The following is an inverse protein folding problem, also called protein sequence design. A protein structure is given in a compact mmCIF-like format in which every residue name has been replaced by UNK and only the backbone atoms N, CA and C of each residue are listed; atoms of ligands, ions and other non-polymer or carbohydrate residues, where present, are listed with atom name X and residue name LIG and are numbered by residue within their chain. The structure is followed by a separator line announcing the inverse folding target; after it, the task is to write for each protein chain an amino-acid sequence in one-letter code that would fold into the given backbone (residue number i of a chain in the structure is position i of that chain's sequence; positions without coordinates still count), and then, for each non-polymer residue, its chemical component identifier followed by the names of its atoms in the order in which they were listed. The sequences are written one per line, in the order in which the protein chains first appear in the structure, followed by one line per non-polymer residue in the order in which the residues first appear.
data_IF_547960397822
#
_entry.id   IF_547960397822
#
_cell.length_a   1.000
_cell.length_b   1.000
_cell.length_c   1.000
_cell.angle_alpha   90.00
_cell.angle_beta   90.00
_cell.angle_gamma   90.00
#
_symmetry.space_group_name_H-M   'P 1'
#
loop_
_entity.id
_entity.type
_entity.pdbx_description
1 polymer ?
#
# COMPACT_ATOMS: atom_id res chain seq x y z
N UNK A 1 0.40 -16.37 -6.25
CA UNK A 1 0.11 -17.32 -6.73
C UNK A 1 1.61 -17.89 -7.88
N UNK A 2 2.41 -18.97 -7.45
CA UNK A 2 3.68 -19.29 -8.31
C UNK A 2 3.14 -20.00 -9.79
N UNK A 3 3.89 -19.93 -10.48
CA UNK A 3 4.18 -20.72 -11.87
C UNK A 3 3.85 -22.16 -11.98
N UNK A 4 4.76 -22.66 -10.66
CA UNK A 4 4.47 -24.26 -10.65
C UNK A 4 3.02 -24.10 -9.89
N UNK A 5 2.29 -24.00 -8.98
CA UNK A 5 1.34 -23.95 -8.67
C UNK A 5 0.12 -23.58 -9.42
N UNK A 6 0.49 -22.76 -10.52
CA UNK A 6 -0.46 -22.49 -11.49
C UNK A 6 -0.49 -23.90 -12.37
N UNK A 7 0.28 -24.36 -13.04
CA UNK A 7 0.73 -25.48 -13.60
C UNK A 7 0.23 -26.67 -13.14
N UNK A 8 0.41 -26.70 -11.78
CA UNK A 8 -0.01 -28.39 -10.57
C UNK A 8 -1.50 -27.96 -10.79
N UNK A 9 -2.35 -26.70 -10.78
CA UNK A 9 -3.68 -26.52 -10.88
C UNK A 9 -3.98 -26.83 -12.64
N UNK A 10 -3.70 -26.54 -13.62
CA UNK A 10 -3.92 -26.99 -14.71
C UNK A 10 -3.88 -28.39 -15.42
N UNK A 11 -2.66 -29.02 -15.07
CA UNK A 11 -2.32 -30.53 -15.09
C UNK A 11 -3.39 -31.25 -14.17
N UNK A 12 -4.11 -31.12 -13.32
CA UNK A 12 -4.93 -31.23 -12.29
C UNK A 12 -6.37 -31.43 -13.50
N UNK A 13 -6.70 -30.43 -13.75
CA UNK A 13 -7.49 -30.05 -14.95
C UNK A 13 -7.61 -30.56 -15.93
N UNK A 14 -6.58 -30.78 -16.73
CA UNK A 14 -5.95 -31.46 -18.05
C UNK A 14 -4.80 -32.61 -18.08
N UNK A 15 -5.34 -33.80 -17.42
CA UNK A 15 -3.53 -35.05 -17.38
C UNK A 15 -3.27 -34.96 -18.31
N UNK A 16 -3.68 -34.51 -19.91
CA UNK A 16 -2.95 -34.99 -21.08
C UNK A 16 -1.91 -34.11 -21.60
N UNK A 17 -2.00 -32.78 -20.77
CA UNK A 17 -1.02 -32.04 -20.97
C UNK A 17 0.36 -32.72 -20.27
N UNK A 18 0.27 -33.33 -19.07
CA UNK A 18 1.91 -33.38 -18.47
C UNK A 18 2.35 -33.79 -19.44
N UNK A 19 3.76 -33.51 -19.31
CA UNK A 19 4.74 -34.14 -19.87
C UNK A 19 5.20 -35.73 -18.94
N UNK A 20 5.18 -36.67 -20.16
CA UNK A 20 6.04 -37.78 -20.32
C UNK A 20 7.33 -37.90 -19.80
N UNK A 21 7.68 -38.99 -18.46
CA UNK A 21 8.68 -38.91 -18.47
C UNK A 21 9.47 -37.71 -17.30
N UNK A 22 8.80 -36.61 -16.86
CA UNK A 22 9.05 -35.53 -16.34
C UNK A 22 8.89 -36.31 -14.70
N UNK A 23 9.50 -35.85 -13.49
CA UNK A 23 9.51 -36.36 -12.42
C UNK A 23 8.31 -35.18 -11.69
N UNK A 24 8.21 -34.44 -11.58
CA UNK A 24 7.12 -33.02 -12.02
C UNK A 24 6.00 -33.22 -12.52
N UNK A 25 6.03 -33.36 -13.53
CA UNK A 25 5.42 -33.87 -14.72
C UNK A 25 4.98 -32.17 -15.78
N UNK A 26 5.84 -30.95 -15.27
CA UNK A 26 5.44 -29.83 -15.64
C UNK A 26 7.00 -28.38 -16.10
N UNK A 27 7.93 -29.12 -15.55
CA UNK A 27 9.68 -28.46 -15.85
C UNK A 27 9.47 -28.60 -17.43
N UNK A 28 9.49 -29.04 -18.16
CA UNK A 28 9.53 -28.62 -19.61
C UNK A 28 8.52 -27.48 -20.04
N UNK A 29 7.17 -27.57 -19.25
CA UNK A 29 5.93 -26.85 -19.69
C UNK A 29 6.91 -25.15 -18.97
N UNK A 30 7.46 -25.26 -17.70
CA UNK A 30 7.63 -24.09 -16.96
C UNK A 30 8.65 -23.68 -17.66
N UNK A 31 9.92 -24.36 -18.30
CA UNK A 31 10.97 -23.86 -19.27
C UNK A 31 10.43 -22.95 -20.28
N UNK A 32 9.43 -23.75 -21.05
CA UNK A 32 8.82 -23.34 -22.23
C UNK A 32 7.84 -22.08 -22.06
N UNK A 33 7.72 -21.93 -21.36
CA UNK A 33 7.07 -20.92 -20.33
C UNK A 33 7.39 -19.63 -20.11
N UNK A 34 8.48 -19.58 -19.81
CA UNK A 34 9.44 -19.08 -19.14
C UNK A 34 10.10 -18.30 -20.78
N UNK A 35 10.49 -18.95 -21.53
CA UNK A 35 11.30 -18.84 -22.78
C UNK A 35 10.37 -17.88 -23.33
N UNK A 36 8.59 -18.33 -23.72
CA UNK A 36 8.03 -17.63 -24.46
C UNK A 36 7.71 -16.10 -23.88
N UNK A 37 7.35 -16.13 -22.56
CA UNK A 37 7.20 -15.04 -21.56
C UNK A 37 8.64 -14.28 -21.80
N UNK A 38 9.69 -14.68 -21.27
CA UNK A 38 11.04 -13.90 -21.77
C UNK A 38 11.23 -13.20 -23.00
N UNK A 39 10.83 -14.01 -24.72
CA UNK A 39 10.51 -13.61 -25.51
C UNK A 39 9.59 -12.75 -25.89
N UNK A 40 8.62 -12.80 -25.44
CA UNK A 40 7.89 -11.67 -25.68
C UNK A 40 7.86 -10.31 -25.16
N UNK A 41 8.56 -10.48 -23.82
CA UNK A 41 8.96 -9.21 -22.90
C UNK A 41 9.96 -8.57 -23.95
N UNK A 42 10.70 -9.36 -24.24
CA UNK A 42 11.78 -8.89 -25.41
C UNK A 42 11.27 -8.22 -26.79
N UNK A 43 10.57 -8.32 -27.27
CA UNK A 43 9.72 -7.95 -28.18
C UNK A 43 8.85 -6.85 -27.85
N UNK A 44 7.98 -6.68 -26.74
CA UNK A 44 7.58 -5.87 -26.16
C UNK A 44 8.76 -4.56 -25.82
N UNK A 45 9.67 -4.80 -25.38
CA UNK A 45 10.76 -3.79 -24.98
C UNK A 45 11.07 -3.08 -26.31
N UNK A 46 11.81 -3.51 -27.33
CA UNK A 46 11.91 -3.41 -28.51
C UNK A 46 10.64 -1.92 -29.08
N UNK A 47 10.17 -2.86 -29.25
CA UNK A 47 8.47 -1.91 -29.25
C UNK A 47 8.16 -0.70 -28.44
N UNK A 48 9.29 -0.36 -27.09
CA UNK A 48 9.16 0.75 -26.40
C UNK A 48 7.88 0.33 -25.41
N UNK A 49 7.59 -0.66 -25.14
CA UNK A 49 6.22 -0.50 -24.06
C UNK A 49 6.87 -0.31 -22.25
N UNK A 50 6.32 0.60 -21.57
CA UNK A 50 6.85 1.12 -20.47
C UNK A 50 7.03 -0.10 -19.59
N UNK A 51 5.91 -0.99 -18.62
CA UNK A 51 5.71 -1.66 -18.10
C UNK A 51 7.30 -3.12 -17.76
N UNK A 52 7.53 -3.68 -18.96
CA UNK A 52 9.16 -3.94 -19.37
C UNK A 52 10.08 -3.38 -19.21
N UNK A 53 10.24 -2.01 -19.21
CA UNK A 53 11.61 -1.49 -19.48
C UNK A 53 11.65 -0.85 -17.80
N UNK A 54 10.74 -0.68 -17.24
CA UNK A 54 11.04 -0.29 -15.88
C UNK A 54 11.46 -1.59 -14.59
N UNK A 55 10.92 -2.10 -15.05
CA UNK A 55 11.34 -3.91 -14.00
C UNK A 55 12.99 -4.08 -14.42
N UNK A 56 13.78 -3.49 -15.32
CA UNK A 56 14.88 -3.91 -14.79
C UNK A 56 15.65 -3.99 -13.78
N UNK A 57 16.11 -5.20 -13.89
CA UNK A 57 16.58 -5.25 -12.09
C UNK A 57 17.82 -4.40 -12.12
N UNK A 58 17.97 -3.50 -11.34
CA UNK A 58 19.17 -2.77 -10.76
C UNK A 58 19.30 -4.09 -9.60
N UNK A 59 20.85 -4.06 -9.88
CA UNK A 59 21.74 -4.73 -9.48
C UNK A 59 22.31 -4.39 -8.10
N UNK A 60 21.67 -4.99 -6.65
CA UNK A 60 22.38 -4.63 -5.56
C UNK A 60 21.65 -5.20 -4.23
N UNK A 61 22.01 -5.63 -3.39
CA UNK A 61 23.73 -6.37 -2.77
C UNK A 61 23.05 -7.09 -1.68
N UNK A 62 23.76 -8.24 -1.44
CA UNK A 62 23.90 -9.39 -0.99
C UNK A 62 23.96 -8.97 0.92
N UNK A 63 24.45 -9.39 1.92
CA UNK A 63 24.47 -9.31 2.72
C UNK A 63 23.39 -8.62 4.11
N UNK A 64 22.93 -9.50 5.06
CA UNK A 64 23.50 -10.47 6.29
C UNK A 64 22.51 -10.94 7.17
N UNK A 65 23.14 -12.60 7.60
CA UNK A 65 22.65 -12.92 8.62
C UNK A 65 22.07 -12.27 9.52
N UNK A 66 20.78 -12.23 10.27
CA UNK A 66 20.48 -11.48 12.09
C UNK A 66 19.58 -12.71 12.92
N UNK A 67 19.64 -12.61 13.64
CA UNK A 67 18.42 -13.75 14.49
C UNK A 67 16.89 -13.36 13.94
N UNK A 68 16.31 -14.18 13.95
CA UNK A 68 14.68 -14.04 13.71
C UNK A 68 14.20 -12.43 12.75
N UNK A 69 14.94 -12.69 11.61
CA UNK A 69 14.52 -11.39 10.67
C UNK A 69 12.74 -11.97 10.53
N UNK A 70 11.72 -11.38 10.44
CA UNK A 70 10.55 -11.46 9.86
C UNK A 70 10.90 -10.78 8.31
N UNK A 71 10.93 -11.84 7.41
CA UNK A 71 10.91 -11.72 5.91
C UNK A 71 10.10 -10.93 5.64
N UNK A 72 10.46 -9.69 5.22
CA UNK A 72 9.43 -8.45 5.03
C UNK A 72 9.08 -8.85 3.53
N UNK A 73 8.04 -9.40 3.55
CA UNK A 73 6.75 -9.07 1.58
C UNK A 73 7.62 -8.61 0.90
N UNK A 74 8.51 -8.88 0.13
CA UNK A 74 8.88 -8.50 -0.28
C UNK A 74 7.69 -7.79 -1.66
N UNK A 75 7.65 -7.05 -2.02
CA UNK A 75 6.27 -5.94 -2.99
C UNK A 75 6.70 -6.67 -4.10
N UNK A 76 5.67 -8.11 -3.98
CA UNK A 76 5.96 -8.92 -5.15
C UNK A 76 5.43 -8.67 -6.53
N UNK A 77 4.83 -7.40 -7.00
CA UNK A 77 4.40 -6.61 -7.80
C UNK A 77 5.24 -5.98 -8.69
N UNK A 78 6.39 -6.46 -9.63
CA UNK A 78 6.97 -5.79 -10.35
C UNK A 78 6.43 -4.44 -11.06
N UNK A 79 6.96 -3.21 -10.43
CA UNK A 79 6.38 -2.22 -10.96
C UNK A 79 5.35 -1.68 -11.64
N UNK A 80 3.65 -1.68 -11.81
CA UNK A 80 3.08 -1.54 -13.02
C UNK A 80 2.89 -0.03 -13.63
N UNK A 81 3.16 0.15 -14.43
CA UNK A 81 3.56 1.17 -15.35
C UNK A 81 2.90 0.96 -16.87
N UNK A 82 1.57 0.91 -16.60
CA UNK A 82 0.62 0.80 -17.49
C UNK A 82 1.39 1.60 -19.39
N UNK A 83 1.10 0.89 -20.63
CA UNK A 83 1.31 2.24 -22.29
C UNK A 83 -0.03 3.59 -21.70
N UNK A 84 0.16 4.48 -22.69
CA UNK A 84 -0.21 5.26 -22.88
C UNK A 84 -1.95 5.08 -23.07
N UNK A 85 -3.14 5.41 -22.93
CA UNK A 85 -4.38 5.26 -23.88
C UNK A 85 -4.10 5.81 -25.12
N UNK A 86 -5.30 4.70 -26.08
CA UNK A 86 -5.39 5.00 -27.67
C UNK A 86 -5.04 6.60 -27.98
N UNK A 87 -4.33 7.15 -28.56
CA UNK A 87 -4.81 8.73 -29.09
C UNK A 87 -4.18 9.63 -28.27
N UNK A 88 -3.56 8.98 -26.74
CA UNK A 88 -2.58 10.08 -26.58
C UNK A 88 -1.48 9.53 -26.10
N UNK A 89 -0.88 11.07 -26.18
CA UNK A 89 1.30 10.84 -25.80
C UNK A 89 1.21 12.20 -24.58
N UNK A 90 2.63 11.94 -24.30
CA UNK A 90 3.04 13.12 -23.35
C UNK A 90 2.20 14.03 -23.02
N UNK A 91 2.11 15.15 -24.06
CA UNK A 91 1.88 16.33 -24.45
C UNK A 91 0.11 16.30 -23.68
N UNK A 92 -0.50 15.48 -24.55
CA UNK A 92 -1.94 15.81 -24.21
C UNK A 92 -1.76 15.07 -23.02
N UNK A 93 -1.76 14.32 -22.11
CA UNK A 93 -2.05 13.83 -20.96
C UNK A 93 -1.46 15.04 -19.75
N UNK A 94 -0.41 15.53 -20.18
CA UNK A 94 -0.28 16.72 -19.74
C UNK A 94 -1.36 17.82 -19.56
N UNK A 95 -1.84 18.05 -20.87
CA UNK A 95 -2.83 18.80 -20.48
C UNK A 95 -4.30 18.77 -19.82
N UNK A 96 -4.23 17.12 -20.06
CA UNK A 96 -5.06 16.76 -19.00
C UNK A 96 -4.73 16.61 -17.50
N UNK A 97 -3.66 16.35 -17.25
CA UNK A 97 -3.03 17.04 -15.68
C UNK A 97 -3.41 18.28 -15.42
N UNK A 98 -2.92 19.11 -16.14
CA UNK A 98 -3.18 20.75 -15.61
C UNK A 98 -4.34 21.42 -15.51
N UNK A 99 -5.67 20.48 -16.60
CA UNK A 99 -7.35 20.83 -16.66
C UNK A 99 -7.12 19.70 -15.06
N UNK A 100 -6.93 18.81 -14.87
CA UNK A 100 -7.38 18.07 -13.26
C UNK A 100 -6.92 18.86 -12.50
N UNK A 101 -5.61 19.63 -11.94
CA UNK A 101 -5.17 20.39 -11.04
C UNK A 101 -6.01 21.68 -10.89
N UNK A 102 -6.64 22.34 -12.06
CA UNK A 102 -7.56 23.64 -12.47
C UNK A 102 -8.98 22.99 -11.59
N UNK A 103 -9.20 22.06 -12.32
CA UNK A 103 -10.84 21.37 -11.35
C UNK A 103 -10.40 21.01 -9.92
N UNK A 104 -9.19 20.86 -9.55
CA UNK A 104 -9.21 20.45 -7.87
C UNK A 104 -9.06 21.54 -7.02
N UNK A 105 -8.89 23.25 -7.67
CA UNK A 105 -9.22 24.13 -6.85
C UNK A 105 -10.15 25.32 -7.11
N UNK A 106 -11.50 24.43 -7.58
CA UNK A 106 -12.21 24.92 -8.07
C UNK A 106 -13.10 24.77 -6.49
N UNK A 107 -14.15 26.19 -6.28
CA UNK A 107 -14.78 26.03 -5.10
C UNK A 107 -15.83 24.46 -4.90
N UNK A 108 -16.28 24.39 -6.19
CA UNK A 108 -17.25 23.46 -6.64
C UNK A 108 -16.80 21.96 -7.07
N UNK A 109 -16.06 21.31 -6.40
CA UNK A 109 -15.27 19.99 -7.45
C UNK A 109 -16.56 18.84 -8.64
N UNK A 110 -16.04 19.25 -9.03
CA UNK A 110 -16.99 18.09 -10.26
C UNK A 110 -16.22 16.90 -10.15
N UNK A 111 -16.74 15.94 -9.33
CA UNK A 111 -15.90 14.75 -8.90
C UNK A 111 -16.15 13.78 -10.23
N UNK A 112 -17.15 13.75 -11.08
CA UNK A 112 -17.27 12.66 -11.99
C UNK A 112 -16.15 13.56 -12.99
N UNK A 113 -15.60 14.45 -13.55
CA UNK A 113 -14.60 14.47 -14.49
C UNK A 113 -13.71 14.64 -13.75
N UNK A 114 -12.96 14.50 -12.26
CA UNK A 114 -11.77 14.48 -11.51
C UNK A 114 -11.41 13.04 -11.87
N UNK A 115 -12.43 11.78 -11.19
CA UNK A 115 -12.36 10.80 -11.61
C UNK A 115 -11.96 9.88 -13.09
N UNK A 116 -12.63 10.83 -14.38
CA UNK A 116 -12.12 10.39 -15.83
C UNK A 116 -10.85 11.22 -15.81
N UNK A 117 -10.84 12.12 -15.22
CA UNK A 117 -9.17 12.66 -16.02
C UNK A 117 -8.49 11.74 -14.54
N UNK A 118 -8.58 11.46 -13.64
CA UNK A 118 -7.47 10.84 -12.82
C UNK A 118 -7.23 9.39 -13.72
N UNK A 119 -8.35 8.73 -14.32
CA UNK A 119 -8.55 7.36 -14.77
C UNK A 119 -7.75 7.20 -16.68
N UNK A 120 -7.64 8.13 -16.72
CA UNK A 120 -7.12 8.76 -17.96
C UNK A 120 -5.35 9.10 -17.80
N UNK A 121 -5.23 9.75 -17.11
CA UNK A 121 -3.75 10.33 -16.45
C UNK A 121 -3.00 9.00 -16.18
N UNK A 122 -4.08 7.93 -15.46
CA UNK A 122 -3.14 7.01 -14.73
C UNK A 122 -1.68 6.51 -15.25
N UNK A 123 -1.32 6.55 -16.64
CA UNK A 123 -0.26 5.90 -16.84
C UNK A 123 0.66 7.11 -16.95
N UNK A 124 0.34 7.99 -16.99
CA UNK A 124 1.52 9.49 -16.99
C UNK A 124 2.15 9.59 -15.58
N UNK A 125 1.09 9.63 -14.71
CA UNK A 125 1.52 9.59 -13.39
C UNK A 125 2.12 8.51 -12.48
N UNK A 126 1.86 7.39 -13.41
CA UNK A 126 2.48 6.00 -12.67
C UNK A 126 3.43 5.83 -13.39
N UNK A 127 3.67 6.75 -14.32
CA UNK A 127 5.31 6.48 -14.88
C UNK A 127 5.85 7.83 -14.21
N UNK A 128 5.76 8.85 -13.83
CA UNK A 128 6.45 9.96 -13.10
C UNK A 128 6.88 9.64 -11.84
N UNK A 129 5.76 9.13 -10.72
CA UNK A 129 5.91 8.29 -9.56
C UNK A 129 7.37 7.35 -9.26
N UNK A 130 7.12 6.44 -10.64
CA UNK A 130 7.88 5.01 -10.29
C UNK A 130 9.16 5.03 -10.92
N UNK A 131 9.37 6.30 -12.08
CA UNK A 131 10.87 6.28 -12.49
C UNK A 131 11.49 7.79 -11.73
N UNK A 132 10.87 8.93 -12.25
CA UNK A 132 11.23 9.69 -10.74
C UNK A 132 11.56 9.74 -9.41
N UNK A 133 10.53 8.80 -8.77
CA UNK A 133 10.91 9.18 -7.43
C UNK A 133 10.40 10.35 -6.68
N UNK A 134 10.06 10.64 -7.06
CA UNK A 134 9.32 12.49 -6.41
C UNK A 134 9.16 12.46 -4.99
N UNK A 135 9.54 13.25 -4.33
CA UNK A 135 8.93 13.69 -3.02
C UNK A 135 7.29 13.88 -2.86
N UNK A 136 7.08 13.45 -1.84
CA UNK A 136 5.47 12.95 -1.67
C UNK A 136 4.53 14.87 -1.71
N UNK A 137 5.59 15.71 -1.49
CA UNK A 137 5.25 17.20 -1.82
C UNK A 137 4.82 17.55 -3.26
N UNK A 138 6.09 17.31 -4.02
CA UNK A 138 5.76 17.55 -5.07
C UNK A 138 4.64 16.73 -6.29
N UNK A 139 4.22 15.50 -5.19
CA UNK A 139 3.15 14.66 -6.04
C UNK A 139 1.84 15.53 -5.66
N UNK A 140 1.86 15.81 -4.54
CA UNK A 140 0.59 16.66 -3.89
C UNK A 140 0.53 17.58 -4.76
N UNK A 141 1.76 18.14 -4.95
CA UNK A 141 1.74 19.93 -6.29
C UNK A 141 0.96 19.64 -7.84
N UNK A 142 1.34 18.23 -8.50
CA UNK A 142 1.42 17.93 -9.51
C UNK A 142 -0.25 17.00 -9.40
N UNK A 143 -0.54 16.11 -8.44
CA UNK A 143 -1.49 15.37 -8.57
C UNK A 143 -2.30 15.58 -7.39
N UNK A 144 -2.87 16.65 -6.95
CA UNK A 144 -3.71 17.07 -5.56
C UNK A 144 -4.82 16.25 -5.41
N UNK A 145 -5.38 15.95 -6.63
CA UNK A 145 -6.67 14.79 -6.79
C UNK A 145 -6.08 13.14 -6.33
N UNK A 146 -5.18 12.95 -6.51
CA UNK A 146 -4.71 11.77 -5.68
C UNK A 146 -4.55 11.44 -4.39
N UNK A 147 -4.54 12.52 -3.22
CA UNK A 147 -5.11 12.56 -1.90
C UNK A 147 -6.74 12.79 -1.41
N UNK A 148 -7.23 12.59 -2.06
CA UNK A 148 -8.30 12.07 -1.56
C UNK A 148 -8.76 11.24 -1.24
N UNK A 149 -9.56 10.70 -0.54
CA UNK A 149 -9.89 9.07 0.11
C UNK A 149 -10.70 8.41 -1.21
N UNK A 150 -11.71 8.35 -1.95
CA UNK A 150 -11.69 8.15 -2.91
C UNK A 150 -10.98 8.13 -4.47
N UNK A 151 -10.06 8.71 -4.40
CA UNK A 151 -8.77 8.66 -5.50
C UNK A 151 -7.86 7.57 -5.16
N UNK A 152 -7.08 7.49 -3.52
CA UNK A 152 -6.55 6.92 -3.08
C UNK A 152 -7.20 5.15 -3.32
N UNK A 153 -8.39 5.03 -2.93
CA UNK A 153 -8.95 3.91 -3.28
C UNK A 153 -8.77 3.26 -4.80
N UNK A 154 -9.20 4.37 -5.65
CA UNK A 154 -9.33 3.79 -7.03
C UNK A 154 -7.99 3.74 -7.45
N UNK A 155 -6.83 4.67 -7.19
CA UNK A 155 -5.38 4.24 -7.67
C UNK A 155 -4.92 3.12 -7.40
N UNK A 156 -4.78 2.47 -5.88
CA UNK A 156 -4.87 1.24 -5.61
C UNK A 156 -5.42 0.07 -6.50
N UNK A 157 -7.15 0.57 -6.48
CA UNK A 157 -7.23 -0.31 -7.70
C UNK A 157 -6.66 -0.67 -8.95
N UNK A 158 -6.52 -0.10 -9.29
CA UNK A 158 -6.03 0.54 -10.71
C UNK A 158 -4.53 0.04 -10.52
N UNK A 159 -3.59 -0.17 -9.38
CA UNK A 159 -2.39 -0.69 -9.49
C UNK A 159 -2.63 -2.55 -9.22
N UNK A 160 -3.70 -2.61 -8.09
CA UNK A 160 -3.02 -3.60 -7.61
C UNK A 160 -4.84 -4.80 -8.23
N UNK A 161 -5.40 -4.32 -8.78
CA UNK A 161 -7.04 -4.80 -9.17
C UNK A 161 -7.60 -5.23 -7.75
N UNK A 162 -7.68 -4.62 -6.43
CA UNK A 162 -8.12 -4.97 -5.40
C UNK A 162 -9.15 -3.83 -4.57
N UNK A 163 -10.54 -4.33 -4.30
CA UNK A 163 -10.76 -2.96 -3.12
C UNK A 163 -10.26 -2.68 -1.97
N UNK A 164 -9.32 -1.64 -2.00
CA UNK A 164 -8.58 -1.38 -0.71
C UNK A 164 -9.67 -1.60 0.24
N UNK A 165 -10.65 -0.68 0.81
CA UNK A 165 -11.42 -0.66 1.80
C UNK A 165 -12.11 -1.80 2.10
N UNK A 166 -12.75 -2.50 1.11
CA UNK A 166 -13.06 -3.79 1.20
C UNK A 166 -12.18 -5.13 1.78
N UNK A 167 -11.20 -5.00 0.95
CA UNK A 167 -9.87 -5.85 1.17
C UNK A 167 -9.50 -5.78 3.15
N UNK A 168 -9.40 -4.28 3.17
CA UNK A 168 -9.08 -3.84 4.86
C UNK A 168 -9.97 -4.04 6.00
N UNK A 169 -11.50 -4.03 5.37
CA UNK A 169 -12.75 -4.05 6.47
C UNK A 169 -12.31 -5.58 6.74
N UNK A 170 -12.47 -6.45 5.12
CA UNK A 170 -12.71 -8.01 5.78
C UNK A 170 -11.45 -8.33 6.24
N UNK A 171 -10.57 -7.84 6.11
CA UNK A 171 -9.20 -7.82 6.95
C UNK A 171 -8.95 -8.84 8.55
N UNK A 172 -9.63 -7.52 9.13
CA UNK A 172 -9.71 -7.72 10.46
C UNK A 172 -10.39 -9.12 11.19
N UNK A 173 -11.45 -9.24 10.31
CA UNK A 173 -12.89 -10.55 11.38
C UNK A 173 -12.01 -11.98 10.52
N UNK A 174 -10.86 -11.86 10.08
CA UNK A 174 -10.07 -13.24 9.58
C UNK A 174 -8.82 -12.92 10.20
N UNK A 175 -8.09 -11.97 10.81
CA UNK A 175 -6.87 -11.92 11.24
C UNK A 175 -6.61 -11.42 12.64
N UNK A 176 -7.53 -10.64 12.90
CA UNK A 176 -7.62 -9.56 14.16
C UNK A 176 -7.43 -10.90 15.68
N UNK A 177 -8.21 -12.41 15.06
CA UNK A 177 -7.99 -13.31 16.39
C UNK A 177 -7.02 -13.80 16.50
N UNK A 178 -6.48 -13.95 15.02
CA UNK A 178 -5.06 -14.85 14.51
C UNK A 178 -3.73 -14.00 15.58
N UNK A 179 -3.77 -12.60 14.93
CA UNK A 179 -2.49 -11.48 15.69
C UNK A 179 -3.18 -12.05 17.44
N UNK A 180 -4.24 -11.18 18.01
CA UNK A 180 -4.45 -11.42 19.28
C UNK A 180 -3.98 -12.53 20.04
N UNK A 181 -3.98 -13.85 19.25
CA UNK A 181 -3.74 -15.21 20.17
C UNK A 181 -2.25 -15.11 19.59
N UNK A 182 -2.03 -15.02 18.95
CA UNK A 182 -0.19 -14.40 18.59
C UNK A 182 1.00 -13.84 19.87
N UNK A 183 -0.14 -12.30 19.83
CA UNK A 183 0.41 -11.69 20.91
C UNK A 183 0.36 -12.19 22.06
N UNK A 184 -0.56 -12.66 22.31
CA UNK A 184 -0.87 -13.53 23.87
C UNK A 184 0.40 -14.50 23.90
N UNK A 185 0.30 -15.47 23.10
CA UNK A 185 1.58 -16.31 23.61
C UNK A 185 2.89 -16.02 23.53
N UNK A 186 3.40 -14.79 22.89
CA UNK A 186 4.49 -13.60 22.98
C UNK A 186 4.55 -13.20 23.72
N UNK A 187 3.61 -12.87 24.68
CA UNK A 187 3.31 -11.23 25.40
C UNK A 187 5.02 -11.03 26.28
N UNK A 188 5.16 -11.80 27.11
CA UNK A 188 6.46 -11.82 27.97
C UNK A 188 7.72 -11.33 27.09
N UNK A 189 7.74 -11.82 26.00
CA UNK A 189 8.71 -11.53 25.38
C UNK A 189 8.50 -10.17 24.54
N UNK A 190 7.74 -10.00 23.81
CA UNK A 190 7.35 -8.54 23.58
C UNK A 190 7.09 -7.33 24.68
N UNK A 191 7.62 -7.59 25.60
CA UNK A 191 7.68 -6.45 27.28
C UNK A 191 5.92 -6.07 27.29
N UNK A 192 6.36 -4.83 28.33
CA UNK A 192 5.15 -4.91 28.75
C UNK A 192 4.23 -3.92 28.05
N UNK A 193 4.50 -3.07 26.85
CA UNK A 193 4.16 -2.35 25.47
C UNK A 193 2.96 -3.27 25.29
N UNK A 194 3.49 -4.29 24.89
CA UNK A 194 1.95 -5.19 24.72
C UNK A 194 1.25 -5.93 25.36
N UNK A 195 1.52 -5.71 26.89
CA UNK A 195 1.09 -6.14 28.00
C UNK A 195 -0.48 -5.15 28.32
N UNK A 196 0.05 -3.65 28.58
CA UNK A 196 -0.77 -2.65 28.39
C UNK A 196 -1.43 -2.65 27.24
N UNK A 197 -0.99 -2.84 26.07
CA UNK A 197 -2.06 -3.47 24.59
C UNK A 197 -3.31 -4.15 25.11
N UNK A 198 -2.71 -4.84 25.72
CA UNK A 198 -3.57 -6.59 25.80
C UNK A 198 -4.36 -6.60 26.73
N UNK A 199 -4.01 -6.10 27.87
CA UNK A 199 -4.77 -5.79 28.92
C UNK A 199 -6.31 -5.04 29.33
N UNK A 200 -5.89 -3.74 28.41
CA UNK A 200 -7.41 -3.00 28.46
C UNK A 200 -8.62 -3.57 27.78
N UNK A 201 -8.88 -4.91 28.41
CA UNK A 201 -10.51 -5.88 27.95
C UNK A 201 -11.61 -4.65 28.48
N UNK A 202 -11.77 -3.47 29.03
CA UNK A 202 -12.71 -3.21 30.06
C UNK A 202 -13.39 -1.84 29.27
N UNK A 203 -13.79 -2.32 27.65
CA UNK A 203 -14.12 -1.22 26.66
C UNK A 203 -15.63 -1.70 26.47
N UNK A 204 -17.03 -0.88 26.44
CA UNK A 204 -18.15 -0.44 25.96
C UNK A 204 -18.04 -1.40 24.79
N UNK A 205 -17.35 -1.46 23.59
CA UNK A 205 -16.95 -1.37 22.19
C UNK A 205 -15.75 -2.71 22.13
N UNK A 206 -16.32 -3.88 22.47
CA UNK A 206 -15.12 -4.57 22.10
C UNK A 206 -14.27 -5.07 20.56
N UNK A 207 -15.19 -4.71 20.03
CA UNK A 207 -15.00 -5.01 18.62
C UNK A 207 -13.82 -4.07 17.89
N UNK A 208 -14.44 -2.94 18.67
CA UNK A 208 -13.07 -1.74 17.93
C UNK A 208 -12.24 -1.56 18.65
N UNK A 209 -12.22 -2.16 19.81
CA UNK A 209 -10.88 -2.41 21.01
C UNK A 209 -10.23 -3.21 20.38
N UNK A 210 -10.52 -4.73 20.00
CA UNK A 210 -9.63 -5.72 19.71
C UNK A 210 -9.12 -5.12 18.12
N UNK A 211 -10.02 -4.23 17.63
CA UNK A 211 -9.43 -4.71 16.51
C UNK A 211 -8.47 -3.19 16.44
N UNK A 212 -8.63 -2.19 17.07
CA UNK A 212 -7.44 -1.40 17.54
C UNK A 212 -6.31 -2.35 18.09
N UNK A 213 -6.33 -2.85 19.07
CA UNK A 213 -5.29 -3.88 20.22
C UNK A 213 -4.48 -4.24 18.56
N UNK A 214 -5.08 -5.05 17.69
CA UNK A 214 -4.15 -5.46 16.63
C UNK A 214 -3.27 -4.82 15.88
N UNK A 215 -4.05 -4.43 15.73
CA UNK A 215 -3.59 -2.88 14.76
C UNK A 215 -2.14 -2.15 15.25
N UNK A 216 -2.85 -1.51 16.42
CA UNK A 216 -1.09 -1.21 17.07
C UNK A 216 -0.28 -1.91 18.14
N UNK A 217 -0.53 -3.06 18.44
CA UNK A 217 0.49 -4.23 18.37
C UNK A 217 1.29 -5.15 16.91
N UNK A 218 0.91 -4.49 16.09
CA UNK A 218 1.43 -5.20 14.51
C UNK A 218 3.17 -4.51 15.13
N UNK A 219 3.39 -3.26 14.39
CA UNK A 219 4.33 -3.09 14.95
C UNK A 219 6.04 -3.45 16.22
N UNK A 220 5.21 -3.17 17.29
CA UNK A 220 5.39 -4.06 18.49
C UNK A 220 6.11 -5.63 18.53
N UNK A 221 5.01 -6.14 17.76
CA UNK A 221 5.12 -7.54 17.58
C UNK A 221 6.44 -7.43 15.92
N UNK A 222 6.21 -6.50 15.12
CA UNK A 222 7.31 -6.29 14.32
C UNK A 222 8.97 -6.18 15.12
N UNK A 223 8.98 -5.91 16.18
CA UNK A 223 10.09 -5.16 17.01
C UNK A 223 10.51 -3.73 16.64
N UNK A 224 9.50 -3.22 15.79
CA UNK A 224 9.45 -1.65 15.25
C UNK A 224 9.10 -0.95 16.40
N UNK A 225 9.53 0.20 16.57
CA UNK A 225 9.46 1.05 17.48
C UNK A 225 7.60 2.15 16.83
N UNK A 226 6.87 1.60 17.58
CA UNK A 226 5.45 1.68 17.41
C UNK A 226 5.41 3.63 17.72
N UNK A 227 6.22 4.03 18.95
CA UNK A 227 5.88 5.36 18.58
C UNK A 227 6.21 6.18 17.60
N UNK A 228 7.44 5.74 16.40
CA UNK A 228 7.33 6.20 15.36
C UNK A 228 6.36 5.91 14.19
N UNK A 229 5.58 5.20 14.45
CA UNK A 229 4.34 5.07 13.42
C UNK A 229 2.78 5.45 13.84
N UNK A 230 2.73 5.61 15.21
CA UNK A 230 1.49 6.00 15.79
C UNK A 230 1.90 6.85 16.45
N UNK A 231 2.29 8.59 16.15
CA UNK A 231 2.16 9.39 16.50
C UNK A 231 0.56 10.06 17.84
N UNK A 232 1.22 10.81 18.85
CA UNK A 232 -0.12 11.48 18.93
C UNK A 232 0.27 12.79 19.57
N UNK A 233 -0.91 13.77 19.60
CA UNK A 233 -0.80 14.91 19.63
C UNK A 233 -2.07 15.65 20.31
N UNK A 234 -2.29 16.82 21.38
CA UNK A 234 -3.26 17.13 21.30
C UNK A 234 -3.64 18.56 20.19
N UNK A 235 -5.00 19.06 20.06
CA UNK A 235 -5.44 19.51 19.41
C UNK A 235 -4.64 20.88 19.46
N UNK A 236 -4.46 21.80 20.54
CA UNK A 236 -3.52 22.58 20.50
C UNK A 236 -2.15 22.75 20.55
N UNK A 237 -1.47 21.31 20.50
CA UNK A 237 -0.10 21.20 20.63
C UNK A 237 0.56 21.69 18.87
N UNK A 238 1.91 22.27 18.85
CA UNK A 238 2.66 22.29 18.11
C UNK A 238 2.97 20.53 17.19
N UNK A 239 2.36 21.13 15.87
CA UNK A 239 2.65 19.88 15.49
C UNK A 239 3.92 19.95 14.31
N UNK A 240 4.76 20.51 14.17
CA UNK A 240 5.65 20.68 13.63
C UNK A 240 7.36 19.64 14.57
N UNK A 241 7.35 19.77 16.01
CA UNK A 241 8.06 18.57 16.63
C UNK A 241 7.87 17.34 16.44
N UNK A 242 6.37 17.25 16.56
CA UNK A 242 5.67 15.71 16.16
C UNK A 242 6.05 15.02 15.06
N UNK A 243 5.98 16.04 13.72
CA UNK A 243 6.03 15.37 12.23
C UNK A 243 7.29 15.28 12.39
N UNK A 244 8.09 16.14 12.59
CA UNK A 244 9.77 16.03 12.00
C UNK A 244 10.57 14.75 12.29
N UNK A 245 10.71 14.21 11.25
CA UNK A 245 11.74 12.99 11.53
C UNK A 245 10.61 11.85 11.03
N UNK A 246 9.27 11.42 10.74
CA UNK A 246 7.89 10.62 10.29
C UNK A 246 8.41 10.77 9.36
N UNK A 247 8.83 9.60 8.47
CA UNK A 247 8.96 9.37 7.38
C UNK A 247 7.36 8.58 6.90
N UNK A 248 7.28 7.30 7.76
CA UNK A 248 5.64 7.21 7.31
C UNK A 248 5.08 6.95 8.85
N UNK A 249 3.99 7.71 8.98
CA UNK A 249 3.02 7.68 10.50
C UNK A 249 1.45 7.91 10.14
N UNK A 250 0.68 7.65 11.22
CA UNK A 250 -0.32 7.90 11.29
C UNK A 250 -0.47 9.17 12.86
N UNK A 251 -0.96 9.88 12.34
CA UNK A 251 -0.74 11.11 13.91
C UNK A 251 -2.37 11.15 14.29
N UNK A 252 -2.99 10.66 16.01
CA UNK A 252 -4.07 10.66 16.53
C UNK A 252 -4.00 11.86 17.34
N UNK A 253 -5.27 12.47 16.28
CA UNK A 253 -5.31 13.92 17.75
C UNK A 253 -6.41 13.57 18.57
N UNK A 254 -5.74 14.08 19.37
CA UNK A 254 -6.71 13.91 20.88
C UNK A 254 -7.54 15.74 21.37
N UNK A 255 -8.76 15.60 22.13
CA UNK A 255 -8.95 16.89 22.73
C UNK A 255 -8.57 17.24 23.64
N UNK A 256 -8.03 18.60 23.98
CA UNK A 256 -7.56 19.15 25.30
C UNK A 256 -8.22 18.35 26.51
N UNK A 257 -9.21 18.05 26.71
CA UNK A 257 -9.96 17.17 27.64
C UNK A 257 -9.60 16.09 28.21
N UNK A 258 -9.10 16.29 29.05
CA UNK A 258 -8.50 15.07 30.07
C UNK A 258 -8.79 13.92 29.73
N UNK A 259 -9.84 13.56 29.75
CA UNK A 259 -10.90 11.97 29.36
C UNK A 259 -9.74 10.90 28.49
N UNK A 260 -8.78 11.41 27.66
CA UNK A 260 -8.09 10.51 26.68
C UNK A 260 -8.24 9.25 25.86
N UNK A 261 -9.61 9.10 25.97
CA UNK A 261 -10.50 8.03 25.28
C UNK A 261 -11.19 8.50 24.07
N UNK A 262 -11.53 9.87 23.35
CA UNK A 262 -12.30 10.26 22.89
C UNK A 262 -10.87 10.66 21.49
N UNK A 263 -11.04 9.95 20.43
CA UNK A 263 -10.08 9.91 19.25
C UNK A 263 -10.82 11.88 18.26
N UNK A 264 -10.29 12.68 17.79
CA UNK A 264 -11.17 13.65 17.22
C UNK A 264 -10.85 13.38 15.87
N UNK A 265 -9.74 13.22 15.24
CA UNK A 265 -9.51 12.56 14.00
C UNK A 265 -7.72 12.04 14.13
N UNK A 266 -8.03 11.02 12.92
CA UNK A 266 -6.84 10.63 12.44
C UNK A 266 -6.39 10.90 11.11
N UNK A 267 -4.92 11.42 11.06
CA UNK A 267 -3.98 11.78 10.05
C UNK A 267 -3.12 11.22 9.79
N UNK A 268 -3.02 10.77 8.02
CA UNK A 268 -1.72 10.08 7.82
C UNK A 268 -0.47 11.35 7.35
N UNK A 269 0.30 10.86 7.68
CA UNK A 269 1.78 11.95 7.58
C UNK A 269 2.83 10.76 6.96
N UNK A 270 3.74 11.81 5.82
CA UNK A 270 4.34 11.08 5.09
C UNK A 270 5.75 12.10 4.75
N UNK A 271 6.30 11.47 4.67
CA UNK A 271 7.79 12.34 4.98
C UNK A 271 8.00 14.08 5.57
N UNK A 272 7.05 13.50 6.84
CA UNK A 272 7.14 14.71 7.63
C UNK A 272 5.60 15.46 7.15
N UNK A 273 5.01 15.18 6.18
CA UNK A 273 4.27 16.36 5.78
C UNK A 273 2.69 15.54 6.16
N UNK A 274 1.56 16.21 6.61
CA UNK A 274 -0.04 15.64 6.24
C UNK A 274 -0.44 15.56 5.08
N UNK A 275 -0.38 14.05 4.86
CA UNK A 275 -1.25 13.95 3.22
C UNK A 275 -2.42 13.72 3.05
N UNK A 276 -3.39 13.35 4.37
CA UNK A 276 -4.70 13.04 4.56
C UNK A 276 -5.04 13.21 6.17
N UNK A 277 -6.03 14.24 6.02
CA UNK A 277 -6.82 14.26 7.19
C UNK A 277 -8.26 14.06 7.51
N UNK A 278 -9.22 14.59 8.18
CA UNK A 278 -10.34 14.17 8.54
C UNK A 278 -10.75 12.73 8.72
N UNK A 279 -9.91 11.63 8.96
CA UNK A 279 -9.93 10.68 8.97
C UNK A 279 -10.86 9.81 10.23
N UNK A 280 -12.14 8.76 10.52
CA UNK A 280 -12.98 9.15 11.86
C UNK A 280 -11.94 8.11 12.39
N UNK A 281 -10.93 6.92 11.85
CA UNK A 281 -11.14 6.11 12.86
C UNK A 281 -9.28 5.48 12.04
N UNK A 282 -9.15 4.53 12.76
CA UNK A 282 -7.35 3.99 12.98
C UNK A 282 -7.40 2.79 12.05
N UNK A 283 -8.06 2.61 11.64
CA UNK A 283 -8.40 0.81 10.40
C UNK A 283 -8.06 1.43 9.12
N UNK A 284 -9.02 2.62 9.00
CA UNK A 284 -9.37 3.94 7.66
C UNK A 284 -8.46 4.40 7.58
N UNK A 285 -7.79 5.16 8.35
CA UNK A 285 -6.47 5.49 8.20
C UNK A 285 -4.87 4.65 7.67
N UNK A 286 -4.96 3.84 8.25
CA UNK A 286 -4.14 2.62 7.43
C UNK A 286 -4.41 2.11 6.18
N UNK A 287 -5.40 1.86 6.06
CA UNK A 287 -6.07 1.58 4.61
C UNK A 287 -6.14 2.86 3.85
N UNK A 288 -5.95 3.41 4.00
CA UNK A 288 -5.57 5.14 3.17
C UNK A 288 -4.11 4.95 3.18
N UNK A 289 -3.26 5.14 4.10
CA UNK A 289 -1.73 4.85 4.24
C UNK A 289 -1.51 3.50 3.21
N UNK A 290 -1.62 2.80 3.08
CA UNK A 290 -1.61 1.99 2.52
C UNK A 290 -2.11 1.68 1.39
N UNK A 291 -3.00 2.78 1.00
CA UNK A 291 -3.39 2.91 -0.64
C UNK A 291 -2.28 3.73 -0.97
N UNK A 292 -1.56 4.87 -0.23
CA UNK A 292 -0.86 5.58 -0.59
C UNK A 292 0.33 5.11 -0.46
N UNK A 293 1.18 4.41 -0.07
CA UNK A 293 2.57 3.38 -0.13
C UNK A 293 2.42 2.91 -1.22
N UNK A 294 1.41 2.42 -2.05
CA UNK A 294 1.26 1.88 -3.36
C UNK A 294 1.11 2.64 -4.43
N UNK A 295 0.30 3.70 -4.26
CA UNK A 295 0.46 5.04 -5.21
C UNK A 295 1.26 5.71 -5.73
N UNK A 296 1.62 6.14 -4.47
CA UNK A 296 3.49 6.85 -4.51
C UNK A 296 4.82 5.51 -4.15
N UNK A 297 4.13 4.53 -4.47
CA UNK A 297 5.42 3.67 -4.43
C UNK A 297 6.96 3.63 -3.21
N UNK A 298 6.26 4.08 -2.45
CA UNK A 298 6.95 4.17 -0.82
C UNK A 298 7.26 2.47 -0.65
N UNK A 299 8.55 1.83 -0.39
CA UNK A 299 8.95 0.61 0.15
C UNK A 299 8.92 0.29 1.68
#
# INVERSE_FOLDING_TARGET
MSLSQLLLRWFLKYPCLKEPGSITGYEGWKASIKYKLGNYRSKLRRAGCNEVNVNRKRKGGDGEDSPFTLKKPKRGEVNHVPDYPQHHDDSTLEEERVALVNEMQRKQKNMTVTRQKMALTFSLRRREVVDCQPLVSKVQERWPALFSSEEIAKEFHRITSKDLLGTFNAFPDKLVPGLLKLYRSKKGALGEKMEDLLDNEQTSDIVSHRKTAALRGLPIFLREDAAKVFLKCLDTDNLEPVLNGASVAILTILPDDDAGTSVLEQVVVLEGEIVLHDIPDLSTALAYLFGLLYALNID
#
